data_IF_713648667836
#
_entry.id   IF_713648667836
#
_cell.length_a   1.000
_cell.length_b   1.000
_cell.length_c   1.000
_cell.angle_alpha   90.00
_cell.angle_beta   90.00
_cell.angle_gamma   90.00
#
_symmetry.space_group_name_H-M   'P 1'
#
loop_
_entity.id
_entity.type
_entity.pdbx_description
1 polymer ?
#
# COMPACT_ATOMS: atom_id res chain seq x y z
N UNK A 1 -26.39 7.44 1.33
CA UNK A 1 -25.95 8.42 1.38
C UNK A 1 -24.48 8.32 2.69
N UNK A 2 -23.15 8.16 1.93
CA UNK A 2 -22.14 7.68 2.82
C UNK A 2 -20.97 9.04 2.42
N UNK A 3 -20.57 9.45 3.75
CA UNK A 3 -19.90 10.63 3.54
C UNK A 3 -18.43 10.55 2.91
N UNK A 4 -17.91 11.88 2.27
CA UNK A 4 -17.09 12.88 2.80
C UNK A 4 -15.70 12.19 2.68
N UNK A 5 -15.39 11.58 2.46
CA UNK A 5 -14.00 10.28 2.51
C UNK A 5 -12.73 11.32 1.61
N UNK A 6 -13.38 12.24 0.88
CA UNK A 6 -12.15 13.08 -0.63
C UNK A 6 -12.39 14.53 -0.30
N UNK A 7 -13.13 15.00 0.79
CA UNK A 7 -12.67 16.96 0.79
C UNK A 7 -11.28 17.05 0.94
N UNK A 8 -10.96 18.30 -0.01
CA UNK A 8 -9.69 18.97 0.23
C UNK A 8 -9.60 19.69 1.56
N UNK A 9 -10.83 19.85 2.03
CA UNK A 9 -10.75 20.48 3.95
C UNK A 9 -10.32 19.14 4.57
N UNK A 10 -10.65 18.27 4.49
CA UNK A 10 -9.88 16.93 5.52
C UNK A 10 -8.19 17.06 5.64
N UNK A 11 -7.93 17.41 4.18
CA UNK A 11 -6.11 16.79 3.69
C UNK A 11 -5.71 18.62 4.10
N UNK A 12 -6.43 19.67 4.28
CA UNK A 12 -5.83 20.33 4.99
C UNK A 12 -6.10 20.60 6.25
N UNK A 13 -6.83 20.14 7.00
CA UNK A 13 -6.53 20.12 8.57
C UNK A 13 -5.73 18.95 8.76
N UNK A 14 -5.05 17.90 8.18
CA UNK A 14 -4.04 17.18 8.05
C UNK A 14 -2.61 17.81 8.57
N UNK A 15 -2.88 19.24 7.39
CA UNK A 15 -1.58 19.84 7.37
C UNK A 15 -2.03 20.92 8.79
N UNK A 16 -2.28 21.07 9.18
CA UNK A 16 -2.51 22.00 10.22
C UNK A 16 -1.99 21.45 11.36
N UNK A 17 -1.48 20.33 11.36
CA UNK A 17 -1.12 19.40 13.10
C UNK A 17 0.48 19.53 12.66
N UNK A 18 0.74 20.97 13.53
CA UNK A 18 2.19 21.17 13.91
C UNK A 18 3.32 19.89 13.45
N UNK A 19 3.94 19.54 12.51
CA UNK A 19 5.16 18.88 12.21
C UNK A 19 5.32 18.42 13.11
N UNK A 20 5.47 17.55 13.84
CA UNK A 20 6.16 17.11 15.58
C UNK A 20 7.48 16.89 15.21
N UNK A 21 8.75 17.82 15.79
CA UNK A 21 10.03 17.33 15.51
C UNK A 21 10.21 16.75 15.84
N UNK A 22 11.42 15.60 15.70
CA UNK A 22 11.88 13.92 15.91
C UNK A 22 12.72 14.77 16.90
N UNK A 23 12.67 13.91 17.71
CA UNK A 23 14.29 13.54 18.61
C UNK A 23 15.66 13.29 17.80
N UNK A 24 16.77 13.57 18.15
CA UNK A 24 17.85 12.85 17.26
C UNK A 24 18.01 11.55 17.27
N UNK A 25 17.83 10.89 16.21
CA UNK A 25 17.61 9.61 15.50
C UNK A 25 18.91 9.53 15.67
N UNK A 26 19.55 7.71 15.62
CA UNK A 26 20.61 7.80 15.59
C UNK A 26 20.82 7.39 13.86
N UNK A 27 19.68 7.16 12.78
CA UNK A 27 19.70 6.71 11.47
C UNK A 27 17.89 7.47 11.30
N UNK A 28 17.93 8.13 10.20
CA UNK A 28 16.33 8.41 9.85
C UNK A 28 16.39 7.34 8.58
N UNK A 29 15.71 6.13 8.80
CA UNK A 29 15.49 5.28 8.29
C UNK A 29 13.87 4.82 8.01
N UNK A 30 13.05 4.51 6.50
CA UNK A 30 12.18 3.59 6.32
C UNK A 30 11.94 2.21 6.69
N UNK A 31 11.40 1.69 7.72
CA UNK A 31 11.64 0.23 7.23
C UNK A 31 11.29 -0.59 6.34
N UNK A 32 9.53 -0.42 5.74
CA UNK A 32 9.32 -0.60 4.50
C UNK A 32 9.36 0.06 3.53
N UNK A 33 10.06 -0.06 2.64
CA UNK A 33 9.90 1.82 2.06
C UNK A 33 9.27 1.13 0.10
N UNK A 34 8.98 0.06 0.34
CA UNK A 34 8.37 -0.59 -0.98
C UNK A 34 7.04 -0.71 -0.82
N UNK A 35 6.05 -0.48 -1.41
CA UNK A 35 4.40 -0.91 -1.07
C UNK A 35 5.06 -2.69 -1.52
N UNK A 36 4.05 -3.49 -0.61
CA UNK A 36 3.66 -5.19 -0.89
C UNK A 36 2.98 -5.04 -1.40
N UNK A 37 3.43 -5.59 -3.05
CA UNK A 37 2.23 -5.81 -4.27
C UNK A 37 1.20 -6.90 -3.51
N UNK A 38 -0.16 -6.99 -3.68
CA UNK A 38 -1.16 -7.77 -3.75
C UNK A 38 -0.76 -8.76 -4.84
N UNK A 39 -1.11 -10.51 -4.07
CA UNK A 39 -1.27 -11.03 -5.62
C UNK A 39 -2.56 -10.74 -6.11
N UNK A 40 -2.64 -10.23 -7.34
CA UNK A 40 -4.15 -10.22 -8.35
C UNK A 40 -5.14 -11.02 -8.00
N UNK A 41 -4.73 -12.13 -7.99
CA UNK A 41 -5.46 -13.56 -7.99
C UNK A 41 -6.34 -13.74 -6.66
N UNK A 42 -5.85 -13.30 -5.90
CA UNK A 42 -6.69 -13.33 -4.58
C UNK A 42 -7.87 -12.52 -4.51
N UNK A 43 -8.07 -11.14 -5.27
CA UNK A 43 -9.23 -10.60 -5.47
C UNK A 43 -10.35 -11.29 -5.75
N UNK A 44 -9.43 -11.76 -7.16
CA UNK A 44 -10.77 -12.59 -8.20
C UNK A 44 -11.52 -14.19 -7.22
N UNK A 45 -10.23 -14.67 -6.30
CA UNK A 45 -10.56 -15.78 -5.83
C UNK A 45 -11.28 -15.65 -4.58
N UNK A 46 -11.36 -14.44 -3.47
CA UNK A 46 -12.23 -13.57 -3.02
C UNK A 46 -13.93 -13.73 -3.57
N UNK A 47 -14.24 -13.06 -4.63
CA UNK A 47 -15.10 -13.07 -5.06
C UNK A 47 -15.89 -14.30 -5.83
N UNK A 48 -14.96 -14.60 -6.56
CA UNK A 48 -15.48 -16.27 -6.66
C UNK A 48 -16.17 -17.04 -5.23
N UNK A 49 -15.57 -16.87 -4.20
CA UNK A 49 -16.11 -17.72 -2.90
C UNK A 49 -16.72 -16.78 -2.21
N UNK A 50 -17.75 -15.61 -2.93
CA UNK A 50 -18.63 -14.75 -2.65
C UNK A 50 -19.56 -15.34 -3.46
N UNK A 51 -19.65 -16.07 -4.57
CA UNK A 51 -20.36 -16.21 -5.47
C UNK A 51 -21.05 -17.86 -5.26
N UNK A 52 -20.12 -18.31 -4.83
CA UNK A 52 -20.39 -19.62 -4.52
C UNK A 52 -21.09 -19.32 -2.64
N UNK A 53 -20.71 -18.40 -2.15
CA UNK A 53 -21.58 -18.45 -1.07
C UNK A 53 -23.12 -17.98 -0.85
N UNK A 54 -23.48 -17.08 -1.97
CA UNK A 54 -24.33 -16.66 -2.54
C UNK A 54 -25.57 -17.26 -3.38
N UNK A 55 -24.68 -17.82 -4.68
CA UNK A 55 -25.67 -18.73 -5.64
C UNK A 55 -25.65 -20.29 -5.63
N UNK A 56 -24.88 -20.35 -5.07
CA UNK A 56 -24.75 -21.97 -4.47
C UNK A 56 -23.20 -22.68 -5.21
N UNK A 57 -22.65 -23.40 -4.96
CA UNK A 57 -21.51 -24.16 -5.48
C UNK A 57 -21.88 -24.50 -6.90
N UNK A 58 -21.08 -24.27 -7.85
CA UNK A 58 -21.26 -24.29 -9.69
C UNK A 58 -22.25 -23.43 -10.10
N UNK A 59 -22.58 -22.38 -9.29
CA UNK A 59 -24.29 -22.18 -10.18
C UNK A 59 -23.50 -21.19 -11.62
N UNK A 60 -24.00 -21.65 -12.57
CA UNK A 60 -23.92 -20.68 -13.92
C UNK A 60 -23.83 -19.57 -13.74
N UNK A 61 -24.02 -18.53 -13.08
CA UNK A 61 -23.64 -17.16 -12.59
C UNK A 61 -22.29 -17.32 -12.21
N UNK A 62 -21.34 -17.85 -11.91
CA UNK A 62 -20.82 -17.70 -11.14
C UNK A 62 -19.05 -18.32 -12.20
N UNK A 63 -19.70 -18.57 -13.76
CA UNK A 63 -18.95 -19.17 -14.59
C UNK A 63 -17.83 -17.63 -15.21
N UNK A 64 -18.23 -16.85 -15.55
CA UNK A 64 -17.27 -15.60 -15.87
C UNK A 64 -16.37 -15.17 -14.84
N UNK A 65 -16.44 -15.51 -13.64
CA UNK A 65 -15.06 -15.21 -12.54
C UNK A 65 -14.77 -16.65 -11.93
N UNK A 66 -14.50 -17.63 -12.78
CA UNK A 66 -14.03 -18.69 -12.48
C UNK A 66 -13.26 -18.54 -13.77
N UNK A 67 -13.72 -18.19 -15.14
CA UNK A 67 -12.91 -17.97 -16.52
C UNK A 67 -11.65 -16.96 -15.90
N UNK A 68 -11.84 -15.90 -14.91
CA UNK A 68 -11.04 -14.53 -14.75
C UNK A 68 -10.30 -15.25 -13.63
N UNK A 69 -10.48 -16.47 -12.89
CA UNK A 69 -9.50 -16.82 -11.99
C UNK A 69 -8.26 -17.45 -12.40
N UNK A 70 -9.12 -18.69 -13.34
CA UNK A 70 -8.05 -19.18 -14.95
C UNK A 70 -7.22 -18.24 -15.39
N UNK A 71 -7.39 -17.19 -15.98
CA UNK A 71 -6.73 -16.30 -16.95
C UNK A 71 -5.68 -15.90 -15.85
N UNK A 72 -6.42 -15.57 -14.42
CA UNK A 72 -5.33 -14.67 -13.66
C UNK A 72 -4.28 -15.78 -13.51
N UNK A 73 -4.53 -17.35 -12.99
CA UNK A 73 -3.45 -18.26 -12.56
C UNK A 73 -2.53 -18.52 -13.64
N UNK A 74 -3.01 -18.69 -14.64
CA UNK A 74 -1.85 -18.92 -15.93
C UNK A 74 -1.34 -18.03 -16.22
N UNK A 75 -1.41 -16.73 -15.93
CA UNK A 75 -0.65 -15.32 -16.44
C UNK A 75 0.94 -15.66 -15.09
N UNK A 76 1.57 -15.43 -16.10
CA UNK A 76 2.81 -14.77 -15.33
C UNK A 76 2.98 -13.74 -14.42
N UNK A 77 3.55 -14.17 -13.85
CA UNK A 77 3.95 -12.96 -12.19
C UNK A 77 4.29 -12.04 -12.82
N UNK A 78 3.72 -10.94 -12.69
CA UNK A 78 4.02 -9.33 -12.80
C UNK A 78 6.15 -9.28 -12.36
N UNK A 79 6.80 -8.63 -12.88
CA UNK A 79 8.23 -8.49 -13.06
C UNK A 79 8.48 -7.98 -11.51
N UNK A 80 9.17 -7.74 -10.36
CA UNK A 80 9.06 -7.30 -9.41
C UNK A 80 9.61 -5.92 -9.50
N UNK A 81 8.76 -4.76 -9.15
CA UNK A 81 9.02 -3.48 -8.61
C UNK A 81 10.66 -3.20 -8.52
N UNK A 82 11.43 -2.63 -8.78
CA UNK A 82 12.70 -1.77 -8.15
C UNK A 82 12.34 -1.04 -6.85
N UNK A 83 13.51 -1.81 -6.39
CA UNK A 83 13.80 -1.29 -4.84
C UNK A 83 13.81 0.13 -4.78
N UNK A 84 12.64 0.70 -3.99
CA UNK A 84 12.98 2.51 -3.49
C UNK A 84 14.30 3.05 -3.12
N UNK A 85 15.03 3.69 -3.16
CA UNK A 85 15.89 4.27 -2.80
C UNK A 85 15.90 5.44 -2.10
N UNK A 86 14.58 5.54 -0.93
CA UNK A 86 14.64 6.25 -0.02
C UNK A 86 15.39 6.58 1.10
N UNK A 87 15.78 5.34 1.37
CA UNK A 87 16.72 5.23 2.63
C UNK A 87 18.25 5.51 1.90
N UNK A 88 18.34 5.87 0.27
CA UNK A 88 19.73 6.12 0.25
C UNK A 88 19.95 7.63 0.72
N UNK A 89 18.94 8.30 -0.04
CA UNK A 89 18.94 9.79 0.19
C UNK A 89 18.37 10.13 1.85
N UNK A 90 17.60 9.62 2.57
CA UNK A 90 17.40 9.96 3.44
C UNK A 90 18.63 9.86 4.73
N UNK A 91 19.62 8.84 4.47
CA UNK A 91 21.26 9.08 5.23
C UNK A 91 21.55 9.86 4.66
N UNK A 92 21.73 10.13 3.42
CA UNK A 92 22.91 11.41 3.21
C UNK A 92 21.97 13.08 3.16
N UNK A 93 20.99 13.40 3.37
CA UNK A 93 20.18 14.39 4.15
C UNK A 93 20.78 14.49 5.72
N UNK A 94 20.21 13.22 6.31
CA UNK A 94 20.09 13.56 7.44
C UNK A 94 20.74 14.66 8.85
N UNK A 95 22.03 14.57 8.16
CA UNK A 95 22.78 15.43 8.69
C UNK A 95 22.55 17.15 8.56
N UNK A 96 21.94 17.08 7.54
CA UNK A 96 21.63 18.12 7.33
C UNK A 96 19.69 18.97 7.47
N UNK A 97 19.10 18.00 8.26
CA UNK A 97 17.30 18.18 7.82
C UNK A 97 17.55 17.61 9.83
N UNK A 98 18.38 17.10 10.76
CA UNK A 98 18.49 16.85 11.73
C UNK A 98 18.68 18.49 12.88
N UNK A 99 17.62 18.48 13.78
CA UNK A 99 17.24 19.60 14.47
C UNK A 99 18.92 19.54 15.53
N UNK A 100 19.38 20.65 16.59
CA UNK A 100 20.36 21.20 17.00
C UNK A 100 20.55 19.85 18.05
N UNK A 101 21.73 18.86 17.73
CA UNK A 101 21.75 17.84 18.45
C UNK A 101 23.22 18.37 19.36
N UNK A 102 23.28 17.98 20.46
CA UNK A 102 24.78 18.00 21.42
C UNK A 102 25.81 16.86 20.34
N UNK A 103 26.60 17.36 19.60
CA UNK A 103 28.02 16.88 19.57
C UNK A 103 28.35 16.18 21.00
N UNK A 104 28.81 15.01 20.74
CA UNK A 104 29.65 14.20 21.48
C UNK A 104 30.85 14.87 21.52
#
# INVERSE_FOLDING_TARGET
>A
MVAGKTSREALARAAQTTTPKLPPLPKLRVRKPNKGEANPCLGIMSSMLGCWASSGYSAAGCAAIEQQLRGCMDARKATQQPKSSINHHLSRFYPQIIGPHKRK
#
